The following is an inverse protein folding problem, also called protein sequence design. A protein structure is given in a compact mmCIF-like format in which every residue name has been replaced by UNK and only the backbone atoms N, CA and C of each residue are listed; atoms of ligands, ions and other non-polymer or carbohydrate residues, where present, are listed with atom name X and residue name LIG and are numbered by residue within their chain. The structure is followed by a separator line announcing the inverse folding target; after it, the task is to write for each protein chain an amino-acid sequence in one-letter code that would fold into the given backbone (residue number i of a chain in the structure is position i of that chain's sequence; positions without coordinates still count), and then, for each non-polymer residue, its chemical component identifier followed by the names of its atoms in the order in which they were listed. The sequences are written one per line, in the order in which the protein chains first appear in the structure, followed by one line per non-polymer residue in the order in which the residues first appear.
data_IF_924309677282
#
_entry.id   IF_924309677282
#
_cell.length_a   1.000
_cell.length_b   1.000
_cell.length_c   1.000
_cell.angle_alpha   90.00
_cell.angle_beta   90.00
_cell.angle_gamma   90.00
#
_symmetry.space_group_name_H-M   'P 1'
#
loop_
_entity.id
_entity.type
_entity.pdbx_description
1 polymer ?
#
# COMPACT_ATOMS: atom_id res chain seq x y z
N UNK A 1 24.58 -10.76 4.81
CA UNK A 1 24.35 -10.35 3.42
C UNK A 1 25.31 -10.85 2.23
N UNK A 2 25.32 -12.07 1.44
CA UNK A 2 26.47 -12.84 0.88
C UNK A 2 26.79 -12.33 -0.34
N UNK A 3 27.60 -12.19 -0.86
CA UNK A 3 27.85 -10.45 -1.81
C UNK A 3 28.21 -11.55 -3.31
N UNK A 4 27.46 -13.20 -3.35
CA UNK A 4 27.58 -14.11 -4.46
C UNK A 4 26.37 -14.32 -4.96
N UNK A 5 25.11 -14.34 -4.68
CA UNK A 5 24.28 -14.39 -5.91
C UNK A 5 23.93 -14.16 -6.94
N UNK A 6 25.19 -14.54 -7.66
CA UNK A 6 25.12 -14.20 -9.01
C UNK A 6 24.56 -15.23 -9.73
N UNK A 7 23.41 -15.35 -10.32
CA UNK A 7 22.46 -16.50 -11.36
C UNK A 7 23.84 -16.71 -12.15
N UNK A 8 23.94 -17.78 -12.95
CA UNK A 8 24.55 -18.49 -13.94
C UNK A 8 24.28 -17.26 -15.04
N UNK A 9 24.86 -17.02 -16.16
CA UNK A 9 24.47 -16.46 -17.26
C UNK A 9 23.44 -16.72 -18.23
N UNK A 10 23.34 -18.53 -18.33
CA UNK A 10 21.84 -18.69 -18.31
C UNK A 10 20.88 -18.44 -17.93
N UNK A 11 20.82 -18.62 -15.92
CA UNK A 11 19.62 -18.84 -15.21
C UNK A 11 19.22 -17.13 -15.72
N UNK A 12 20.29 -16.06 -15.78
CA UNK A 12 19.92 -15.19 -15.32
C UNK A 12 18.79 -14.42 -17.14
N UNK A 13 19.52 -14.82 -18.10
CA UNK A 13 18.76 -14.87 -19.07
C UNK A 13 17.34 -15.14 -19.58
N UNK A 14 17.03 -16.67 -18.55
CA UNK A 14 15.86 -17.39 -18.50
C UNK A 14 15.20 -16.22 -17.24
N UNK A 15 15.41 -15.75 -16.10
CA UNK A 15 15.19 -14.19 -15.69
C UNK A 15 14.69 -13.45 -16.01
N UNK A 16 15.43 -12.55 -17.30
CA UNK A 16 14.87 -11.33 -17.98
C UNK A 16 14.14 -11.94 -18.91
N UNK A 17 14.07 -12.71 -19.83
CA UNK A 17 12.96 -13.23 -20.61
C UNK A 17 11.43 -13.77 -19.88
N UNK A 18 11.57 -13.93 -18.96
CA UNK A 18 10.59 -14.22 -17.93
C UNK A 18 10.01 -12.70 -17.33
N UNK A 19 10.67 -11.51 -16.68
CA UNK A 19 10.12 -10.64 -16.30
C UNK A 19 9.88 -9.97 -17.67
N UNK A 20 10.06 -9.98 -19.04
CA UNK A 20 9.92 -8.88 -19.96
C UNK A 20 8.83 -9.21 -20.70
N UNK A 21 8.09 -10.11 -20.16
CA UNK A 21 7.00 -10.77 -20.95
C UNK A 21 5.66 -10.06 -20.22
N UNK A 22 4.60 -9.69 -21.45
CA UNK A 22 3.61 -8.24 -20.95
C UNK A 22 2.74 -8.56 -19.12
N UNK A 23 2.39 -9.58 -19.24
CA UNK A 23 2.18 -9.60 -17.92
C UNK A 23 2.57 -8.79 -16.69
N UNK A 24 3.82 -8.81 -16.38
CA UNK A 24 4.36 -8.22 -15.67
C UNK A 24 5.09 -6.73 -15.79
N UNK A 25 4.73 -6.28 -17.07
CA UNK A 25 4.63 -4.95 -17.50
C UNK A 25 3.97 -3.76 -17.00
N UNK A 26 2.96 -4.10 -15.44
CA UNK A 26 2.15 -3.19 -15.10
C UNK A 26 2.66 -1.98 -14.62
N UNK A 27 2.02 -1.13 -14.93
CA UNK A 27 2.27 0.33 -14.84
C UNK A 27 1.87 1.15 -13.47
N UNK A 28 2.60 0.57 -12.54
CA UNK A 28 2.60 1.03 -10.89
C UNK A 28 1.81 2.46 -11.12
N UNK A 29 0.71 2.89 -10.57
CA UNK A 29 0.88 4.21 -10.02
C UNK A 29 1.46 4.35 -9.13
N UNK A 30 2.59 5.68 -9.03
CA UNK A 30 3.01 6.17 -7.69
C UNK A 30 1.96 6.20 -6.45
N UNK A 31 3.01 5.32 -5.42
CA UNK A 31 2.11 4.96 -4.21
C UNK A 31 1.93 6.51 -3.98
N UNK A 32 1.08 7.26 -2.66
CA UNK A 32 1.08 8.35 -2.16
C UNK A 32 0.58 7.89 -0.77
N UNK A 33 1.47 8.34 0.21
CA UNK A 33 1.57 7.56 1.44
C UNK A 33 0.27 8.65 1.98
N UNK A 34 0.78 9.68 1.64
CA UNK A 34 -0.61 10.92 2.08
C UNK A 34 -2.17 10.88 1.97
N UNK A 35 -2.15 10.54 0.44
CA UNK A 35 -3.79 10.06 0.37
C UNK A 35 -4.16 9.07 0.98
N UNK A 36 -3.87 8.07 1.42
CA UNK A 36 -4.02 7.11 2.57
C UNK A 36 -4.22 7.66 3.90
N UNK A 37 -3.15 8.25 4.15
CA UNK A 37 -3.48 9.18 5.43
C UNK A 37 -4.83 9.86 5.88
N UNK A 38 -4.50 10.62 4.71
CA UNK A 38 -5.91 11.58 4.72
C UNK A 38 -7.45 10.64 4.86
N UNK A 39 -7.40 9.61 3.97
CA UNK A 39 -8.66 8.33 3.95
C UNK A 39 -9.05 8.53 5.64
N UNK A 40 -7.84 7.67 6.25
CA UNK A 40 -7.81 6.87 7.06
C UNK A 40 -8.18 7.90 8.25
N UNK A 41 -7.27 9.05 8.31
CA UNK A 41 -7.95 10.33 9.44
C UNK A 41 -9.41 10.93 8.98
N UNK A 42 -10.10 10.61 7.77
CA UNK A 42 -11.07 11.30 7.81
C UNK A 42 -12.42 10.36 8.09
N UNK A 43 -12.32 9.04 7.93
CA UNK A 43 -13.04 7.84 8.79
C UNK A 43 -12.42 7.78 9.94
N UNK A 44 -11.60 7.99 10.48
CA UNK A 44 -11.58 8.08 12.22
C UNK A 44 -12.07 8.97 13.18
N UNK A 45 -12.13 10.35 12.39
CA UNK A 45 -12.32 11.89 12.52
C UNK A 45 -14.29 11.66 12.57
N UNK A 46 -14.74 11.08 12.15
CA UNK A 46 -16.02 10.81 11.38
C UNK A 46 -16.49 9.78 12.14
N UNK A 47 -15.95 8.96 12.90
CA UNK A 47 -16.33 7.91 13.36
C UNK A 47 -16.72 8.39 15.11
N UNK A 48 -15.43 8.95 15.33
CA UNK A 48 -15.24 9.76 16.44
C UNK A 48 -16.24 10.58 17.10
N UNK A 49 -16.25 11.74 16.00
CA UNK A 49 -17.22 12.83 16.06
C UNK A 49 -18.80 12.22 15.91
N UNK A 50 -19.17 11.02 15.44
CA UNK A 50 -20.43 10.70 15.76
C UNK A 50 -20.41 10.04 16.79
N UNK A 51 -19.34 9.42 17.40
CA UNK A 51 -19.48 8.71 18.90
C UNK A 51 -20.06 9.87 19.81
N UNK A 52 -19.00 11.09 19.66
CA UNK A 52 -19.33 12.46 20.65
C UNK A 52 -20.44 12.96 20.66
N UNK A 53 -20.66 13.12 19.70
CA UNK A 53 -22.58 13.36 19.01
C UNK A 53 -23.10 12.61 19.78
N UNK A 54 -23.58 11.36 19.70
CA UNK A 54 -24.58 10.55 20.43
C UNK A 54 -23.92 10.54 21.81
N UNK A 55 -23.16 10.50 22.17
CA UNK A 55 -22.97 10.84 23.99
C UNK A 55 -23.28 12.19 24.66
N UNK A 56 -23.30 12.94 23.91
CA UNK A 56 -23.85 14.39 23.79
C UNK A 56 -25.28 14.46 24.29
N UNK A 57 -25.88 14.03 23.11
CA UNK A 57 -27.04 13.90 23.06
C UNK A 57 -27.85 12.81 24.18
N UNK A 58 -27.12 12.11 24.14
CA UNK A 58 -27.80 10.79 25.22
C UNK A 58 -27.64 11.73 26.77
N UNK A 59 -26.48 13.04 27.09
CA UNK A 59 -26.60 13.17 28.39
C UNK A 59 -25.30 12.36 29.22
N UNK A 60 -24.48 11.56 28.65
CA UNK A 60 -23.67 10.73 28.45
C UNK A 60 -22.38 11.28 29.06
N UNK A 61 -22.38 12.13 28.79
CA UNK A 61 -20.67 13.39 28.99
C UNK A 61 -20.82 14.35 29.89
#
# INVERSE_FOLDING_TARGET
MDKNDKLSAEDQARVDEYLSTPTHQVKRRPYSPWKLLLVLWAVVSVLGGLSYYFAWVNDVL
#
